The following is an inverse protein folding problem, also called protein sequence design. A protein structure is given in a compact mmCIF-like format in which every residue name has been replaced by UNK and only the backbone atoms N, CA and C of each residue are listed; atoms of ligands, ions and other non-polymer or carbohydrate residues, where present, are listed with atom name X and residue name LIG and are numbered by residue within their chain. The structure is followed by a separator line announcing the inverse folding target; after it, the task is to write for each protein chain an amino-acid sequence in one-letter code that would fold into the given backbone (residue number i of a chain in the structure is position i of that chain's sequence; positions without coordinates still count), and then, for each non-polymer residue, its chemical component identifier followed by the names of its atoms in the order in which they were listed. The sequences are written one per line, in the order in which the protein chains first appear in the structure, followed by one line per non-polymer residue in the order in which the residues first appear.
data_IF_829274416626
#
_entry.id   IF_829274416626
#
_cell.length_a   1.000
_cell.length_b   1.000
_cell.length_c   1.000
_cell.angle_alpha   90.00
_cell.angle_beta   90.00
_cell.angle_gamma   90.00
#
_symmetry.space_group_name_H-M   'P 1'
#
loop_
_entity.id
_entity.type
_entity.pdbx_description
1 polymer ?
#
# COMPACT_ATOMS: atom_id res chain seq x y z
N UNK A 1 7.68 -33.54 -17.84
CA UNK A 1 8.59 -32.62 -17.81
C UNK A 1 8.04 -31.31 -17.36
N UNK A 2 8.18 -30.93 -16.16
CA UNK A 2 8.19 -29.67 -15.65
C UNK A 2 8.77 -28.27 -15.99
N UNK A 3 8.19 -27.73 -16.96
CA UNK A 3 9.12 -26.51 -17.76
C UNK A 3 9.71 -26.10 -16.96
N UNK A 4 11.18 -25.65 -16.77
CA UNK A 4 11.28 -24.73 -15.92
C UNK A 4 11.08 -23.09 -16.11
N UNK A 5 10.34 -22.70 -14.87
CA UNK A 5 9.90 -21.51 -15.16
C UNK A 5 10.72 -19.92 -15.80
N UNK A 6 11.41 -20.47 -16.97
CA UNK A 6 12.58 -18.83 -17.04
C UNK A 6 11.78 -17.91 -17.00
N UNK A 7 12.38 -16.81 -16.21
CA UNK A 7 11.73 -15.33 -16.56
C UNK A 7 12.05 -14.84 -17.88
N UNK A 8 10.66 -14.59 -18.38
CA UNK A 8 10.91 -13.35 -19.29
C UNK A 8 12.08 -12.40 -19.40
N UNK A 9 13.03 -12.50 -20.27
CA UNK A 9 13.69 -10.76 -20.54
C UNK A 9 12.87 -9.69 -19.98
N UNK A 10 13.66 -8.64 -19.82
CA UNK A 10 12.96 -7.63 -19.62
C UNK A 10 12.13 -6.85 -20.90
N UNK A 11 13.41 -7.24 -21.73
CA UNK A 11 12.91 -6.72 -23.17
C UNK A 11 11.86 -7.29 -24.15
N UNK A 12 11.99 -8.87 -23.53
CA UNK A 12 10.81 -9.32 -23.75
C UNK A 12 9.28 -9.00 -22.98
N UNK A 13 9.67 -8.65 -21.98
CA UNK A 13 7.89 -8.00 -21.22
C UNK A 13 7.90 -7.09 -21.74
N UNK A 14 8.50 -5.99 -22.52
CA UNK A 14 8.06 -4.16 -22.43
C UNK A 14 7.37 -5.05 -24.47
N UNK A 15 8.10 -6.23 -24.71
CA UNK A 15 7.00 -5.76 -25.99
C UNK A 15 5.84 -6.33 -25.88
N UNK A 16 5.79 -7.34 -25.13
CA UNK A 16 4.02 -7.55 -24.26
C UNK A 16 3.24 -6.26 -23.83
N UNK A 17 3.57 -5.22 -23.68
CA UNK A 17 2.93 -4.21 -23.58
C UNK A 17 2.98 -3.79 -25.01
N UNK A 18 4.12 -3.60 -25.81
CA UNK A 18 3.88 -2.64 -27.07
C UNK A 18 2.90 -3.99 -28.04
N UNK A 19 3.20 -4.81 -28.03
CA UNK A 19 1.88 -5.74 -28.70
C UNK A 19 0.72 -5.95 -28.21
N UNK A 20 0.32 -5.34 -26.85
CA UNK A 20 -1.06 -5.19 -26.39
C UNK A 20 -1.32 -3.34 -26.41
N UNK A 21 -0.75 -2.60 -27.43
CA UNK A 21 -0.63 -1.34 -27.53
C UNK A 21 -0.84 -0.36 -26.77
N UNK A 22 0.14 -0.50 -26.14
CA UNK A 22 0.66 0.47 -25.15
C UNK A 22 1.88 1.17 -26.01
N UNK A 23 1.58 2.49 -26.43
CA UNK A 23 2.05 3.24 -27.17
C UNK A 23 3.32 4.52 -26.33
N UNK A 24 4.69 4.37 -26.79
CA UNK A 24 5.88 5.01 -26.74
C UNK A 24 7.06 4.22 -26.09
N UNK A 25 7.25 3.13 -26.72
CA UNK A 25 8.16 1.88 -26.57
C UNK A 25 8.46 1.50 -28.28
N UNK A 26 9.75 1.84 -28.65
CA UNK A 26 10.26 1.50 -29.55
C UNK A 26 11.36 0.75 -29.09
N UNK A 27 11.02 -0.35 -29.79
CA UNK A 27 11.61 -1.61 -30.03
C UNK A 27 13.07 -2.08 -31.34
N UNK A 28 12.85 -0.83 -31.96
CA UNK A 28 13.94 -0.97 -33.10
C UNK A 28 15.22 -0.53 -32.61
N UNK A 29 16.37 -1.37 -33.01
CA UNK A 29 17.74 -1.26 -32.95
C UNK A 29 18.31 -0.52 -34.36
N UNK A 30 17.53 -0.87 -35.61
CA UNK A 30 18.30 -1.05 -36.81
C UNK A 30 17.95 0.93 -36.85
N UNK A 31 18.84 2.02 -36.93
CA UNK A 31 19.10 3.13 -37.35
C UNK A 31 18.15 4.12 -36.76
N UNK A 32 18.73 3.49 -35.39
CA UNK A 32 17.81 4.34 -34.09
C UNK A 32 18.88 5.91 -33.38
N UNK A 33 17.99 6.47 -33.27
CA UNK A 33 18.83 7.97 -33.22
C UNK A 33 19.58 7.68 -31.50
N UNK A 34 20.39 8.14 -31.18
CA UNK A 34 20.78 8.26 -29.56
C UNK A 34 20.19 8.51 -28.58
N UNK A 35 19.12 9.33 -28.29
CA UNK A 35 17.71 9.74 -27.89
C UNK A 35 16.99 8.30 -27.90
N UNK A 36 16.32 7.71 -28.64
CA UNK A 36 15.95 6.54 -28.86
C UNK A 36 16.26 5.29 -27.65
N UNK A 37 17.90 4.97 -27.69
CA UNK A 37 18.78 3.96 -27.39
C UNK A 37 18.62 4.51 -25.81
N UNK A 38 18.38 5.62 -25.24
CA UNK A 38 18.45 6.17 -24.02
C UNK A 38 16.94 5.67 -23.14
N UNK A 39 16.36 6.48 -24.04
CA UNK A 39 14.56 6.52 -23.74
C UNK A 39 14.17 4.51 -23.88
N UNK A 40 14.67 3.74 -24.49
CA UNK A 40 15.03 1.81 -24.63
C UNK A 40 15.57 1.44 -23.01
N UNK A 41 16.82 1.88 -22.82
CA UNK A 41 17.52 1.82 -21.80
C UNK A 41 16.40 2.24 -20.47
N UNK A 42 16.62 3.55 -20.19
CA UNK A 42 15.23 3.84 -19.30
C UNK A 42 14.12 2.71 -19.08
N UNK A 43 13.30 2.51 -19.99
CA UNK A 43 12.30 2.00 -19.95
C UNK A 43 12.52 0.35 -19.22
N UNK A 44 13.81 -0.22 -20.20
CA UNK A 44 14.45 -1.42 -19.21
C UNK A 44 15.09 -1.59 -17.96
N UNK A 45 15.73 -0.39 -17.15
CA UNK A 45 15.73 -0.31 -15.83
C UNK A 45 14.64 0.33 -15.34
N UNK A 46 13.39 1.10 -15.58
CA UNK A 46 11.98 1.19 -15.30
C UNK A 46 11.31 -0.06 -15.49
N UNK A 47 11.15 -1.42 -16.12
CA UNK A 47 10.80 -3.14 -16.15
C UNK A 47 11.83 -3.73 -14.67
N UNK A 48 12.91 -3.26 -15.28
CA UNK A 48 13.26 -3.93 -13.97
C UNK A 48 13.27 -3.67 -12.60
N UNK A 49 13.58 -2.38 -12.30
CA UNK A 49 12.85 -2.10 -10.83
C UNK A 49 11.64 -1.97 -10.36
N UNK A 50 10.62 -2.04 -11.23
CA UNK A 50 9.19 -1.96 -10.43
C UNK A 50 8.54 -3.08 -11.06
N UNK A 51 9.04 -4.24 -11.82
CA UNK A 51 8.49 -5.34 -12.34
C UNK A 51 7.28 -5.10 -12.98
N UNK A 52 7.04 -6.17 -14.52
CA UNK A 52 6.53 -6.00 -15.04
C UNK A 52 4.73 -6.52 -14.61
N UNK A 53 4.63 -7.55 -13.55
CA UNK A 53 3.37 -7.75 -13.12
C UNK A 53 2.88 -6.40 -12.12
N UNK A 54 3.46 -5.87 -11.36
CA UNK A 54 3.15 -4.48 -11.14
C UNK A 54 2.90 -3.45 -11.66
N UNK A 55 3.35 -3.13 -13.24
CA UNK A 55 3.13 -2.05 -13.93
C UNK A 55 1.86 -2.87 -14.74
N UNK A 56 1.72 -4.01 -15.02
CA UNK A 56 0.51 -4.85 -15.94
C UNK A 56 -0.92 -4.60 -14.77
N UNK A 57 -0.78 -4.87 -13.36
CA UNK A 57 -1.95 -4.50 -12.45
C UNK A 57 -2.45 -2.85 -12.22
N UNK A 58 -1.70 -1.93 -12.57
CA UNK A 58 -1.87 -0.69 -13.10
C UNK A 58 -2.42 -0.12 -14.35
N UNK A 59 -2.06 -0.93 -15.25
CA UNK A 59 -2.87 -1.22 -16.75
C UNK A 59 -4.33 -1.69 -16.98
N UNK A 60 -4.63 -2.43 -16.11
CA UNK A 60 -6.09 -2.81 -15.73
C UNK A 60 -6.94 -2.02 -16.07
N UNK A 61 -7.30 -0.94 -15.66
CA UNK A 61 -8.47 0.30 -16.17
C UNK A 61 -7.83 0.37 -17.73
N UNK A 62 -7.27 0.57 -18.43
CA UNK A 62 -6.96 0.82 -19.66
C UNK A 62 -7.39 -0.33 -20.27
N UNK A 63 -7.41 -1.75 -19.95
CA UNK A 63 -7.21 -2.73 -20.94
C UNK A 63 -8.98 -3.00 -21.30
N UNK A 64 -9.03 -2.80 -22.69
CA UNK A 64 -10.52 -3.17 -23.29
C UNK A 64 -10.48 -4.62 -23.84
N UNK A 65 -11.07 -5.36 -22.79
CA UNK A 65 -11.41 -6.71 -22.57
C UNK A 65 -11.62 -7.42 -24.43
N UNK A 66 -13.00 -6.92 -24.85
CA UNK A 66 -13.46 -6.94 -26.06
C UNK A 66 -12.43 -6.90 -27.37
N UNK A 67 -11.39 -6.10 -26.91
CA UNK A 67 -10.44 -5.84 -28.03
C UNK A 67 -8.94 -6.00 -28.15
N UNK A 68 -8.98 -7.13 -26.71
CA UNK A 68 -7.75 -7.54 -26.11
C UNK A 68 -6.17 -6.71 -25.99
N UNK A 69 -6.57 -5.64 -25.64
CA UNK A 69 -5.36 -4.00 -26.46
C UNK A 69 -5.80 -2.77 -25.52
N UNK A 70 -4.79 -2.38 -24.80
CA UNK A 70 -4.76 -1.41 -23.88
C UNK A 70 -5.21 -0.11 -24.83
N UNK A 71 -6.39 0.53 -24.34
CA UNK A 71 -6.27 1.93 -25.22
C UNK A 71 -6.10 3.52 -24.17
N UNK A 72 -5.96 4.05 -24.70
CA UNK A 72 -5.22 5.53 -24.18
C UNK A 72 -4.07 5.26 -23.01
N UNK A 73 -3.25 4.44 -23.57
CA UNK A 73 -2.01 4.28 -22.59
C UNK A 73 -0.75 4.09 -22.91
N UNK A 74 -0.13 5.25 -22.44
CA UNK A 74 1.57 5.55 -22.99
C UNK A 74 2.26 4.40 -21.85
N UNK A 75 3.71 4.03 -22.16
CA UNK A 75 4.46 3.93 -21.20
C UNK A 75 4.69 4.55 -19.78
N UNK A 76 4.93 5.79 -20.45
CA UNK A 76 5.53 7.34 -19.33
C UNK A 76 4.12 7.43 -18.38
N UNK A 77 3.11 7.32 -19.09
CA UNK A 77 2.00 7.67 -18.28
C UNK A 77 1.76 5.94 -17.55
N UNK A 78 1.90 5.15 -17.71
CA UNK A 78 1.28 3.95 -17.13
C UNK A 78 2.43 4.29 -15.43
N UNK A 79 4.30 4.27 -15.71
CA UNK A 79 5.17 4.25 -15.09
C UNK A 79 4.70 5.77 -14.16
N UNK A 80 4.28 6.85 -14.73
CA UNK A 80 4.06 7.80 -13.84
C UNK A 80 2.57 7.96 -12.77
N UNK A 81 1.26 7.26 -13.20
CA UNK A 81 0.43 6.45 -12.51
C UNK A 81 1.18 5.69 -11.38
N UNK A 82 1.92 4.71 -11.40
CA UNK A 82 2.55 4.17 -10.70
C UNK A 82 3.35 4.54 -9.51
N UNK A 83 4.06 5.56 -10.28
CA UNK A 83 4.90 6.74 -8.67
C UNK A 83 3.77 7.83 -8.52
N UNK A 84 2.96 8.04 -8.96
CA UNK A 84 1.51 8.86 -8.27
C UNK A 84 1.63 8.08 -7.22
N UNK A 85 0.17 7.04 -6.98
CA UNK A 85 -0.13 5.98 -6.35
C UNK A 85 0.75 5.48 -5.13
N UNK A 86 2.27 5.33 -5.43
CA UNK A 86 3.11 5.06 -4.34
C UNK A 86 3.61 6.26 -3.46
N UNK A 87 3.86 7.69 -3.82
CA UNK A 87 3.89 8.77 -3.34
C UNK A 87 2.42 9.20 -2.34
N UNK A 88 1.34 8.97 -3.18
CA UNK A 88 0.08 9.15 -2.39
C UNK A 88 0.06 8.19 -0.98
N UNK A 89 0.44 6.90 -1.49
CA UNK A 89 0.75 6.25 0.06
C UNK A 89 1.55 6.57 1.01
N UNK A 90 2.52 7.09 0.34
CA UNK A 90 4.10 7.37 1.72
C UNK A 90 2.91 8.33 2.34
N UNK A 91 2.45 9.07 1.43
CA UNK A 91 2.07 10.87 2.33
C UNK A 91 1.11 10.38 3.40
N UNK A 92 0.14 9.33 2.88
CA UNK A 92 -1.20 9.05 3.71
C UNK A 92 -0.27 8.16 4.91
N UNK A 93 0.75 7.34 5.08
CA UNK A 93 1.18 6.90 6.04
C UNK A 93 2.26 7.75 7.17
N UNK A 94 2.84 8.87 6.01
CA UNK A 94 3.44 10.04 6.96
C UNK A 94 2.27 10.94 7.77
N UNK A 95 1.15 11.09 7.20
CA UNK A 95 0.06 11.64 7.48
C UNK A 95 -0.60 10.90 9.38
N UNK A 96 -0.58 9.60 8.85
CA UNK A 96 -1.11 8.54 9.38
C UNK A 96 0.05 8.69 11.19
N UNK A 97 1.26 8.79 11.11
CA UNK A 97 2.40 8.42 11.79
C UNK A 97 2.22 9.81 12.59
N UNK A 98 2.20 11.21 12.04
CA UNK A 98 2.46 11.97 12.69
C UNK A 98 0.96 12.42 14.07
N UNK A 99 -0.24 11.94 13.44
CA UNK A 99 -1.49 12.06 13.94
C UNK A 99 -0.88 11.46 15.31
N UNK A 100 -0.28 9.87 15.24
CA UNK A 100 -0.04 9.06 16.13
C UNK A 100 0.42 9.24 17.48
N UNK A 101 1.81 9.81 16.51
CA UNK A 101 3.03 10.52 17.61
C UNK A 101 2.36 11.50 18.30
N UNK A 102 1.67 12.36 17.46
CA UNK A 102 0.94 13.91 18.29
C UNK A 102 0.02 13.20 19.86
N UNK A 103 -0.57 12.20 19.05
CA UNK A 103 -1.63 11.35 20.05
C UNK A 103 -0.96 11.45 21.05
N UNK A 104 -0.44 10.02 20.99
CA UNK A 104 0.79 9.42 22.26
C UNK A 104 1.22 10.57 22.87
N UNK A 105 1.87 11.63 22.54
CA UNK A 105 2.80 12.57 23.06
C UNK A 105 1.62 13.56 23.78
N UNK A 106 0.79 13.19 23.61
CA UNK A 106 -0.45 13.78 24.42
C UNK A 106 -1.01 13.38 25.68
N UNK A 107 -1.62 12.06 24.71
CA UNK A 107 -2.20 10.88 25.77
C UNK A 107 -0.71 10.71 27.27
N UNK A 108 0.28 10.44 26.55
CA UNK A 108 1.50 10.59 27.68
C UNK A 108 1.32 11.49 28.42
N UNK A 109 1.86 13.14 27.91
CA UNK A 109 1.52 13.87 28.83
C UNK A 109 0.71 14.56 29.95
N UNK A 110 -0.74 13.89 29.54
CA UNK A 110 -1.67 14.41 30.16
C UNK A 110 -1.83 12.97 31.41
N UNK A 111 -1.73 11.97 31.26
CA UNK A 111 -1.69 10.49 31.59
C UNK A 111 -0.06 11.20 32.84
N UNK A 112 0.71 11.69 32.72
CA UNK A 112 2.28 12.19 33.85
C UNK A 112 1.85 13.37 34.53
N UNK A 113 1.14 13.92 33.76
CA UNK A 113 0.69 14.97 34.89
C UNK A 113 -0.53 14.62 36.19
N UNK A 114 -1.38 13.62 35.36
CA UNK A 114 -2.22 13.26 36.52
C UNK A 114 -1.82 11.99 37.60
N UNK A 115 -0.98 11.29 37.14
CA UNK A 115 -0.84 9.57 37.66
C UNK A 115 1.17 9.69 37.73
N UNK A 116 1.50 10.26 37.51
CA UNK A 116 3.28 10.59 37.85
C UNK A 116 3.60 9.80 36.31
N UNK A 117 5.00 9.32 36.31
CA UNK A 117 5.46 8.69 34.83
C UNK A 117 5.31 7.77 34.88
N UNK A 118 4.50 6.49 35.43
CA UNK A 118 4.58 5.18 35.66
C UNK A 118 2.64 5.38 35.11
N UNK A 119 1.88 6.34 35.75
CA UNK A 119 0.91 5.98 35.17
C UNK A 119 0.28 5.59 34.18
N UNK A 120 0.55 5.81 32.82
CA UNK A 120 0.48 5.29 31.67
C UNK A 120 0.09 3.41 32.32
N UNK A 121 1.25 3.24 32.69
CA UNK A 121 1.40 1.47 32.45
C UNK A 121 -0.05 1.16 33.25
N UNK A 122 -0.38 1.82 34.83
CA UNK A 122 -1.71 1.08 34.99
C UNK A 122 -2.81 1.73 34.54
N UNK A 123 -3.60 0.43 33.60
CA UNK A 123 -5.12 0.76 32.41
C UNK A 123 -6.28 1.30 33.58
N UNK A 124 -6.23 0.77 34.59
CA UNK A 124 -7.19 1.44 35.88
C UNK A 124 -7.01 2.75 35.94
N UNK A 125 -5.89 3.28 35.91
CA UNK A 125 -6.28 4.60 36.54
C UNK A 125 -6.94 5.61 35.31
N UNK A 126 -6.85 5.38 34.04
CA UNK A 126 -7.52 6.55 33.26
C UNK A 126 -8.22 5.49 32.27
N UNK A 127 -8.45 4.56 32.53
CA UNK A 127 -10.08 3.63 32.12
C UNK A 127 -11.16 4.13 32.52
N UNK A 128 -12.56 4.11 32.12
CA UNK A 128 -13.61 4.69 32.41
C UNK A 128 -14.25 3.51 33.05
N UNK A 129 -14.35 4.14 34.33
CA UNK A 129 -14.71 3.04 36.02
C UNK A 129 -16.03 3.13 36.30
N UNK A 130 -16.69 4.06 35.69
CA UNK A 130 -17.98 4.54 35.84
C UNK A 130 -18.90 3.73 35.52
N UNK A 131 -18.97 2.46 34.80
CA UNK A 131 -19.39 1.77 34.17
C UNK A 131 -18.93 0.14 34.28
N UNK A 132 -18.92 -1.14 33.60
CA UNK A 132 -18.50 -1.93 33.67
C UNK A 132 -17.77 -2.32 32.15
N UNK A 133 -16.63 -2.36 32.49
CA UNK A 133 -15.83 -2.11 31.21
C UNK A 133 -15.34 -3.31 30.64
N UNK A 134 -15.93 -3.83 29.41
CA UNK A 134 -15.43 -4.98 28.64
C UNK A 134 -14.15 -5.15 28.16
N UNK A 135 -13.14 -3.99 28.44
CA UNK A 135 -12.01 -4.45 28.07
C UNK A 135 -11.02 -4.39 29.30
N UNK A 136 -11.56 -4.58 30.68
CA UNK A 136 -10.70 -4.49 31.78
C UNK A 136 -11.07 -6.21 31.50
N UNK A 137 -9.98 -7.25 32.25
CA UNK A 137 -10.19 -8.33 32.86
C UNK A 137 -9.24 -8.49 34.33
N UNK A 138 -10.13 -8.04 34.98
CA UNK A 138 -9.37 -7.69 36.44
C UNK A 138 -8.93 -6.66 36.10
N UNK A 139 -7.38 -6.70 37.20
CA UNK A 139 -6.19 -5.49 36.84
C UNK A 139 -5.69 -5.20 35.54
N UNK A 140 -5.86 -6.13 34.70
CA UNK A 140 -5.08 -6.08 33.59
C UNK A 140 -6.18 -5.97 32.19
N UNK A 141 -5.27 -5.18 31.09
CA UNK A 141 -6.42 -5.04 29.65
C UNK A 141 -6.72 -6.46 28.91
N UNK A 142 -7.80 -6.53 28.38
CA UNK A 142 -8.40 -7.33 27.61
C UNK A 142 -7.72 -7.49 26.17
N UNK A 143 -6.63 -7.77 26.03
CA UNK A 143 -5.83 -7.76 24.28
C UNK A 143 -6.78 -8.41 23.77
N UNK A 144 -7.88 -9.63 24.24
CA UNK A 144 -8.18 -10.60 23.04
C UNK A 144 -9.98 -9.32 22.58
N UNK A 145 -10.56 -8.30 23.63
CA UNK A 145 -11.52 -7.49 23.29
C UNK A 145 -10.76 -6.48 22.56
N UNK A 146 -9.66 -5.94 22.72
CA UNK A 146 -9.55 -4.85 21.92
C UNK A 146 -8.90 -5.41 20.55
N UNK A 147 -8.30 -6.97 20.44
CA UNK A 147 -8.18 -7.32 18.82
C UNK A 147 -9.22 -7.24 18.22
N UNK A 148 -9.88 -7.44 18.89
CA UNK A 148 -11.36 -7.96 18.35
C UNK A 148 -12.14 -6.57 17.69
N UNK A 149 -12.35 -5.48 18.60
CA UNK A 149 -12.89 -4.35 18.16
C UNK A 149 -11.73 -3.47 17.63
N UNK A 150 -10.67 -4.07 16.90
CA UNK A 150 -9.72 -3.54 15.77
C UNK A 150 -10.26 -4.50 14.30
N UNK A 151 -10.19 -5.18 14.51
CA UNK A 151 -10.88 -6.10 13.58
C UNK A 151 -12.23 -6.37 13.53
N UNK A 152 -13.66 -5.28 13.87
CA UNK A 152 -14.60 -4.91 13.16
C UNK A 152 -14.37 -3.56 12.71
N UNK A 153 -13.52 -2.79 13.26
CA UNK A 153 -13.59 -1.64 13.08
C UNK A 153 -13.07 -1.72 11.31
N UNK A 154 -11.87 -2.21 11.21
CA UNK A 154 -11.18 -2.84 9.58
C UNK A 154 -12.22 -3.40 8.57
N UNK A 155 -13.23 -4.20 9.48
CA UNK A 155 -14.13 -4.63 8.30
C UNK A 155 -15.06 -3.53 8.10
N UNK A 156 -15.59 -2.75 9.03
CA UNK A 156 -16.46 -1.21 8.71
C UNK A 156 -15.68 -0.59 8.27
N UNK A 157 -14.53 -0.20 8.02
CA UNK A 157 -13.48 0.75 7.14
C UNK A 157 -13.75 -0.30 5.60
N UNK A 158 -12.93 -1.40 5.31
CA UNK A 158 -13.60 -2.13 4.63
C UNK A 158 -14.76 -2.01 3.59
N UNK A 159 -15.50 -1.97 4.41
CA UNK A 159 -17.24 -2.26 3.53
C UNK A 159 -17.30 -0.49 3.14
N UNK A 160 -16.68 0.19 3.79
CA UNK A 160 -16.98 1.64 3.65
C UNK A 160 -15.95 2.11 2.32
N UNK A 161 -14.43 1.58 2.21
CA UNK A 161 -13.98 1.86 1.25
C UNK A 161 -14.19 0.93 -0.32
N UNK A 162 -14.75 -0.28 0.20
CA UNK A 162 -15.06 -1.17 -1.06
C UNK A 162 -16.44 -0.34 -2.08
N UNK A 163 -17.33 0.35 -0.92
CA UNK A 163 -18.37 1.25 -1.27
C UNK A 163 -17.85 2.21 -2.34
N UNK A 164 -16.21 2.89 -1.80
CA UNK A 164 -15.97 4.26 -2.23
C UNK A 164 -14.89 4.02 -3.38
N UNK A 165 -13.71 2.88 -3.03
CA UNK A 165 -13.18 3.27 -4.12
C UNK A 165 -12.80 1.62 -4.96
N UNK A 166 -13.29 1.00 -5.56
CA UNK A 166 -13.10 -0.49 -5.65
C UNK A 166 -11.87 -0.66 -5.89
N UNK A 167 -10.97 -0.38 -6.00
CA UNK A 167 -9.61 -0.81 -6.39
C UNK A 167 -7.99 -0.46 -5.20
N UNK A 168 -7.85 0.98 -4.68
CA UNK A 168 -6.96 0.79 -3.94
C UNK A 168 -7.24 -0.08 -2.54
N UNK A 169 -8.04 -0.49 -1.86
CA UNK A 169 -8.26 -1.17 -0.50
C UNK A 169 -7.06 -2.23 -0.71
N UNK A 170 -6.79 -3.15 -1.31
CA UNK A 170 -5.87 -4.41 -1.33
C UNK A 170 -4.42 -3.86 -0.66
N UNK A 171 -3.95 -2.65 -1.35
CA UNK A 171 -2.59 -1.96 -0.81
C UNK A 171 -2.84 -1.41 0.48
N UNK A 172 -3.65 -0.78 0.80
CA UNK A 172 -4.00 -0.17 1.94
C UNK A 172 -4.04 -1.16 3.12
N UNK A 173 -4.73 -2.22 2.82
CA UNK A 173 -4.58 -3.54 3.70
C UNK A 173 -3.70 -3.83 3.94
N UNK A 174 -2.54 -4.75 3.03
CA UNK A 174 -0.83 -4.69 3.52
C UNK A 174 -0.55 -3.94 4.58
N UNK A 175 -0.47 -2.76 3.83
CA UNK A 175 0.37 -1.78 5.11
C UNK A 175 -0.42 -1.64 6.47
N UNK A 176 -1.48 -2.34 6.57
CA UNK A 176 -2.17 -1.72 7.71
C UNK A 176 -2.06 -3.05 8.44
N UNK A 177 -1.90 -4.12 7.59
CA UNK A 177 -1.74 -5.32 8.65
C UNK A 177 0.00 -5.21 8.98
N UNK A 178 1.15 -5.03 8.42
CA UNK A 178 2.39 -4.71 8.59
C UNK A 178 2.21 -3.94 9.66
N UNK A 179 1.54 -2.48 9.68
CA UNK A 179 1.76 -1.70 11.04
C UNK A 179 0.91 -2.04 12.16
N UNK A 180 0.01 -3.05 12.27
CA UNK A 180 -0.72 -3.85 13.01
C UNK A 180 0.25 -4.68 13.97
N UNK A 181 1.38 -5.46 13.05
CA UNK A 181 2.38 -6.56 13.50
C UNK A 181 3.38 -6.23 14.22
N UNK A 182 3.79 -4.60 13.49
CA UNK A 182 5.09 -4.04 14.10
C UNK A 182 4.38 -3.61 15.80
N UNK A 183 2.98 -3.22 15.90
CA UNK A 183 2.68 -2.57 16.98
C UNK A 183 2.63 -3.78 18.18
N UNK A 184 2.02 -4.97 17.79
CA UNK A 184 1.76 -6.01 18.63
C UNK A 184 3.43 -6.70 19.52
N UNK A 185 4.11 -6.09 19.20
CA UNK A 185 5.35 -6.43 20.09
C UNK A 185 6.32 -5.07 20.94
N UNK A 186 5.01 -4.34 21.02
CA UNK A 186 5.01 -3.35 22.31
C UNK A 186 4.03 -3.08 23.39
#
# INVERSE_FOLDING_TARGET
MREHNIPLRYIDQLALFKMRNVTGISLSIHNTSALEIDRLHKQLTTISTIGYYSLKNYSVPYFNRPKNRYEDLSFDKLVAKYYRDKHLKQAVLHAIEDIETTLNTKIASVLGKKYGAYGYLDFRLWCQRNIKNKFLRGKYMNKFVIQREQTNFLETLQYSIKNLIPKMYKIIYVILIEYIHLFGLL
#
